data_IF_421835240467
#
_entry.id   IF_421835240467
#
_cell.length_a   1.000
_cell.length_b   1.000
_cell.length_c   1.000
_cell.angle_alpha   90.00
_cell.angle_beta   90.00
_cell.angle_gamma   90.00
#
_symmetry.space_group_name_H-M   'P 1'
#
loop_
_entity.id
_entity.type
_entity.pdbx_description
1 polymer ?
#
# COMPACT_ATOMS: atom_id res chain seq x y z
N UNK A 1 17.56 -10.91 -7.58
CA UNK A 1 17.26 -12.22 -8.24
C UNK A 1 16.81 -13.47 -6.99
N UNK A 2 18.43 -13.71 -6.84
CA UNK A 2 18.42 -15.15 -5.63
C UNK A 2 18.11 -14.88 -4.26
N UNK A 3 17.71 -13.87 -4.09
CA UNK A 3 16.65 -14.02 -2.48
C UNK A 3 15.47 -13.52 -2.49
N UNK A 4 14.64 -13.07 -3.92
CA UNK A 4 13.52 -13.52 -4.08
C UNK A 4 13.17 -14.53 -4.62
N UNK A 5 14.10 -15.90 -5.12
CA UNK A 5 13.49 -16.81 -5.66
C UNK A 5 13.44 -17.91 -4.31
N UNK A 6 14.51 -18.04 -3.25
CA UNK A 6 14.61 -18.18 -2.14
C UNK A 6 13.42 -17.71 -0.99
N UNK A 7 12.85 -16.32 -1.13
CA UNK A 7 11.21 -15.99 -0.66
C UNK A 7 10.22 -16.94 -1.48
N UNK A 8 10.92 -17.96 -2.19
CA UNK A 8 9.57 -18.31 -3.28
C UNK A 8 9.11 -17.35 -4.62
N UNK A 9 9.44 -16.06 -4.81
CA UNK A 9 8.70 -15.58 -5.24
C UNK A 9 8.95 -15.38 -7.39
N UNK A 10 7.77 -15.61 -7.71
CA UNK A 10 8.35 -15.67 -9.36
C UNK A 10 8.82 -14.36 -9.83
N UNK A 11 9.99 -14.81 -10.58
CA UNK A 11 10.71 -13.23 -11.18
C UNK A 11 11.08 -13.66 -12.41
N UNK A 12 11.08 -12.59 -13.71
CA UNK A 12 11.71 -12.80 -14.97
C UNK A 12 12.60 -12.40 -14.62
N UNK A 13 14.23 -12.74 -15.40
CA UNK A 13 15.10 -12.53 -15.64
C UNK A 13 15.25 -11.34 -16.98
N UNK A 14 16.44 -10.62 -17.21
CA UNK A 14 16.04 -9.74 -18.35
C UNK A 14 16.29 -10.64 -19.35
N UNK A 15 16.78 -11.77 -19.48
CA UNK A 15 16.84 -12.63 -21.22
C UNK A 15 15.36 -12.45 -21.74
N UNK A 16 14.82 -13.58 -20.48
CA UNK A 16 13.77 -13.54 -20.82
C UNK A 16 12.44 -12.76 -20.87
N UNK A 17 12.33 -11.40 -20.35
CA UNK A 17 11.92 -10.37 -20.56
C UNK A 17 12.06 -9.62 -22.19
N UNK A 18 12.76 -9.50 -22.46
CA UNK A 18 13.96 -8.76 -23.40
C UNK A 18 13.07 -10.25 -24.67
N UNK A 19 12.92 -11.10 -24.31
CA UNK A 19 12.77 -12.06 -25.49
C UNK A 19 11.06 -11.92 -26.03
N UNK A 20 10.45 -11.16 -25.11
CA UNK A 20 8.49 -11.43 -25.28
C UNK A 20 8.48 -9.71 -25.71
N UNK A 21 8.02 -9.72 -26.63
CA UNK A 21 7.49 -8.40 -27.63
C UNK A 21 6.27 -7.56 -26.97
N UNK A 22 6.39 -7.66 -25.43
CA UNK A 22 5.31 -7.07 -24.81
C UNK A 22 6.17 -5.88 -24.01
N UNK A 23 5.44 -4.53 -23.85
CA UNK A 23 6.06 -3.44 -23.17
C UNK A 23 5.72 -3.97 -21.64
N UNK A 24 6.70 -3.77 -20.55
CA UNK A 24 6.71 -4.23 -19.33
C UNK A 24 5.67 -2.87 -18.37
N UNK A 25 4.92 -3.09 -18.04
CA UNK A 25 4.30 -2.09 -17.07
C UNK A 25 5.48 -1.35 -15.79
N UNK A 26 5.50 0.22 -15.88
CA UNK A 26 6.42 0.31 -15.21
C UNK A 26 6.14 0.98 -14.20
N UNK A 27 6.06 0.40 -12.74
CA UNK A 27 5.56 0.36 -11.52
C UNK A 27 6.69 1.19 -10.61
N UNK A 28 6.04 2.38 -10.17
CA UNK A 28 7.28 2.66 -9.00
C UNK A 28 6.37 3.04 -7.82
N UNK A 29 7.41 2.74 -6.47
CA UNK A 29 6.97 2.56 -4.91
C UNK A 29 7.63 3.61 -4.56
N UNK A 30 7.00 4.20 -3.51
CA UNK A 30 7.80 5.30 -2.78
C UNK A 30 7.31 4.46 -1.52
N UNK A 31 8.04 4.06 -0.97
CA UNK A 31 8.77 2.91 0.41
C UNK A 31 8.59 3.54 1.55
N UNK A 32 7.60 4.45 2.59
CA UNK A 32 8.45 5.18 3.54
C UNK A 32 8.22 4.19 4.77
N UNK A 33 7.99 2.94 4.97
CA UNK A 33 8.04 2.13 5.71
C UNK A 33 9.23 2.11 6.34
N UNK A 34 10.17 2.02 7.69
CA UNK A 34 11.46 1.97 8.28
C UNK A 34 11.90 0.85 7.96
N UNK A 35 11.33 -0.43 7.77
CA UNK A 35 12.05 -2.09 7.38
C UNK A 35 11.84 -2.15 5.62
N UNK A 36 12.56 -1.19 4.96
CA UNK A 36 12.40 -0.90 3.50
C UNK A 36 12.53 -2.39 2.76
N UNK A 37 13.87 -3.28 3.25
CA UNK A 37 13.71 -4.60 2.60
C UNK A 37 12.65 -5.26 2.82
N UNK A 38 11.56 -5.57 4.25
CA UNK A 38 10.79 -6.36 4.77
C UNK A 38 9.74 -5.82 3.31
N UNK A 39 9.39 -4.31 3.43
CA UNK A 39 8.20 -4.19 2.48
C UNK A 39 8.08 -4.21 1.10
N UNK A 40 9.79 -4.11 0.76
CA UNK A 40 10.20 -4.39 -0.49
C UNK A 40 9.42 -5.91 -1.01
N UNK A 41 10.25 -6.61 0.23
CA UNK A 41 9.25 -8.08 -0.08
C UNK A 41 8.51 -8.57 -0.23
N UNK A 42 7.51 -7.89 0.41
CA UNK A 42 5.95 -8.05 0.68
C UNK A 42 5.12 -7.19 -0.62
N UNK A 43 5.67 -6.29 -0.94
CA UNK A 43 5.00 -5.77 -2.15
C UNK A 43 5.42 -6.43 -3.81
N UNK A 44 6.53 -6.95 -3.75
CA UNK A 44 7.12 -7.49 -4.78
C UNK A 44 6.12 -8.83 -4.73
N UNK A 45 6.16 -9.23 -3.67
CA UNK A 45 5.20 -11.00 -3.79
C UNK A 45 4.05 -10.92 -4.35
N UNK A 46 3.19 -9.75 -4.07
CA UNK A 46 1.85 -9.29 -4.35
C UNK A 46 1.82 -8.93 -5.88
N UNK A 47 3.14 -7.97 -6.23
CA UNK A 47 2.85 -7.50 -8.00
C UNK A 47 3.40 -8.76 -8.61
N UNK A 48 4.72 -9.90 -8.51
CA UNK A 48 4.98 -10.86 -9.20
C UNK A 48 3.90 -12.43 -8.92
N UNK A 49 2.78 -12.04 -8.70
CA UNK A 49 1.68 -13.07 -8.68
C UNK A 49 0.58 -12.42 -9.93
N UNK A 50 1.35 -12.38 -11.11
CA UNK A 50 0.60 -11.80 -12.38
C UNK A 50 1.08 -12.08 -13.52
N UNK A 51 0.22 -12.80 -14.40
CA UNK A 51 0.66 -12.81 -16.15
C UNK A 51 2.08 -11.52 -16.84
N UNK A 52 1.56 -10.73 -16.24
CA UNK A 52 1.88 -8.86 -16.79
C UNK A 52 3.37 -8.85 -16.60
N UNK A 53 4.58 -8.54 -17.45
CA UNK A 53 5.14 -7.86 -17.39
C UNK A 53 5.19 -6.68 -16.23
N UNK A 54 6.43 -6.83 -14.91
CA UNK A 54 6.33 -5.56 -14.39
C UNK A 54 7.71 -5.27 -13.83
N UNK A 55 7.97 -3.69 -14.17
CA UNK A 55 9.42 -3.24 -14.33
C UNK A 55 8.81 -2.73 -12.56
N UNK A 56 9.68 -3.17 -11.16
CA UNK A 56 9.42 -2.06 -10.51
C UNK A 56 10.71 -1.35 -10.16
N UNK A 57 10.50 -0.33 -9.65
CA UNK A 57 11.16 0.91 -9.18
C UNK A 57 10.57 1.55 -7.89
N UNK A 58 12.39 1.62 -7.07
CA UNK A 58 11.80 2.36 -5.67
C UNK A 58 12.54 3.52 -5.53
N UNK A 59 11.41 4.13 -5.54
CA UNK A 59 11.31 5.96 -4.92
C UNK A 59 11.76 6.26 -3.78
N UNK A 60 12.80 7.33 -3.34
CA UNK A 60 12.93 7.42 -1.63
C UNK A 60 13.02 9.12 -1.95
N UNK A 61 12.38 9.35 -0.54
CA UNK A 61 12.21 10.72 -0.25
C UNK A 61 13.86 11.50 -0.02
N UNK A 62 14.33 12.58 -0.62
CA UNK A 62 15.76 13.19 -0.33
C UNK A 62 16.10 13.85 1.16
N UNK A 63 14.38 14.28 1.51
CA UNK A 63 14.74 15.04 3.04
C UNK A 63 14.18 14.15 4.10
N UNK A 64 14.39 12.70 4.12
CA UNK A 64 14.27 11.60 4.97
C UNK A 64 15.48 10.16 4.71
N UNK A 65 16.05 10.54 5.59
CA UNK A 65 17.08 9.68 5.79
C UNK A 65 16.68 8.36 6.42
N UNK A 66 16.67 7.19 5.82
CA UNK A 66 16.68 6.05 6.75
C UNK A 66 17.26 5.08 7.45
N UNK A 67 16.89 5.13 8.39
CA UNK A 67 17.51 4.17 9.81
C UNK A 67 18.07 3.09 9.44
N UNK A 68 17.22 2.43 9.26
CA UNK A 68 17.16 1.02 9.40
C UNK A 68 17.50 -0.17 7.98
N UNK A 69 18.10 0.70 7.46
CA UNK A 69 18.37 0.09 5.79
C UNK A 69 19.66 0.36 5.21
N UNK A 70 20.55 -0.69 5.17
CA UNK A 70 22.05 -0.08 4.44
C UNK A 70 22.23 0.60 3.73
N UNK A 71 23.39 1.25 3.43
CA UNK A 71 23.54 2.59 2.20
C UNK A 71 23.44 1.89 1.32
N UNK A 72 24.34 0.96 1.25
CA UNK A 72 24.88 0.15 0.47
C UNK A 72 23.59 -0.45 -0.90
N UNK A 73 22.84 -0.85 0.09
CA UNK A 73 20.73 -1.45 -0.06
C UNK A 73 20.42 -0.16 -0.90
N UNK A 74 20.39 1.27 -0.04
CA UNK A 74 19.81 2.37 -1.03
C UNK A 74 20.42 3.05 -1.67
N UNK A 75 21.94 3.06 -2.07
CA UNK A 75 22.01 3.34 -3.49
C UNK A 75 21.89 2.38 -4.35
N UNK A 76 21.59 1.29 -4.28
CA UNK A 76 22.04 -0.11 -5.17
C UNK A 76 20.16 0.12 -5.65
N UNK A 77 19.36 0.36 -4.93
CA UNK A 77 17.69 0.06 -5.14
C UNK A 77 16.69 0.90 -5.40
N UNK A 78 17.25 2.60 -5.20
CA UNK A 78 16.28 3.32 -4.42
C UNK A 78 16.60 4.83 -5.31
N UNK A 79 16.27 5.41 -6.15
CA UNK A 79 16.14 6.79 -6.37
C UNK A 79 15.35 8.07 -6.10
N UNK A 80 16.23 9.29 -6.49
CA UNK A 80 15.42 10.29 -5.75
C UNK A 80 14.42 10.77 -6.88
N UNK A 81 13.25 11.66 -5.93
CA UNK A 81 12.17 11.84 -6.79
C UNK A 81 12.48 13.22 -7.59
N UNK A 82 13.80 13.72 -7.74
CA UNK A 82 14.47 14.70 -8.44
C UNK A 82 14.84 14.04 -10.36
N UNK A 83 15.66 12.43 -9.63
CA UNK A 83 15.72 11.96 -10.77
C UNK A 83 14.80 11.33 -11.30
N UNK A 84 13.85 11.17 -11.07
CA UNK A 84 12.23 10.09 -11.84
C UNK A 84 11.42 11.46 -12.50
N UNK A 85 11.20 12.86 -11.92
CA UNK A 85 10.48 13.48 -12.36
C UNK A 85 9.89 14.06 -13.44
N UNK A 86 11.03 13.24 -14.52
CA UNK A 86 10.02 13.37 -16.08
C UNK A 86 9.54 12.13 -16.50
N UNK A 87 9.94 11.02 -15.21
CA UNK A 87 9.25 10.04 -16.15
C UNK A 87 8.00 9.75 -15.77
N UNK A 88 7.21 8.89 -16.54
CA UNK A 88 5.98 8.58 -16.39
C UNK A 88 6.28 7.03 -16.25
N UNK A 89 4.75 6.21 -14.99
CA UNK A 89 4.52 5.25 -14.73
C UNK A 89 3.27 4.70 -15.23
N UNK A 90 2.95 3.54 -15.29
CA UNK A 90 1.59 2.78 -15.05
C UNK A 90 1.04 2.56 -13.95
N UNK A 91 1.30 2.54 -12.81
CA UNK A 91 1.44 2.72 -11.92
C UNK A 91 2.18 3.28 -10.45
N UNK A 92 1.70 3.45 -9.47
CA UNK A 92 2.67 3.74 -8.16
C UNK A 92 1.89 3.36 -6.79
N UNK A 93 3.01 2.90 -6.00
CA UNK A 93 2.52 2.61 -4.97
C UNK A 93 2.99 3.36 -3.52
N UNK A 94 2.60 4.04 -2.67
CA UNK A 94 3.14 4.72 -1.62
C UNK A 94 2.53 4.56 -0.36
N UNK A 95 3.74 3.52 0.59
CA UNK A 95 3.19 2.58 1.43
C UNK A 95 3.05 3.80 2.55
N UNK A 96 2.63 3.04 3.78
CA UNK A 96 2.80 3.73 5.20
C UNK A 96 3.41 4.31 5.73
N UNK A 97 3.40 5.18 6.14
CA UNK A 97 4.71 5.94 7.40
C UNK A 97 4.80 5.55 8.90
N UNK A 98 5.71 5.42 9.97
CA UNK A 98 5.40 5.21 11.04
C UNK A 98 5.46 7.41 11.27
N UNK A 99 4.64 7.83 11.25
CA UNK A 99 4.28 8.91 12.00
C UNK A 99 2.86 9.63 11.90
N UNK A 100 2.29 9.15 11.99
CA UNK A 100 0.79 9.34 12.29
C UNK A 100 0.56 9.87 13.61
N UNK A 101 1.02 10.11 14.48
CA UNK A 101 1.12 10.99 15.91
C UNK A 101 0.82 11.87 15.36
N UNK A 102 2.10 12.85 14.33
CA UNK A 102 2.34 13.93 14.02
C UNK A 102 1.01 14.74 12.72
N UNK A 103 1.04 15.91 13.05
CA UNK A 103 0.25 16.62 12.11
C UNK A 103 0.91 16.23 10.71
N UNK A 104 0.20 16.50 9.23
CA UNK A 104 0.73 15.96 8.62
C UNK A 104 1.54 17.20 8.33
N UNK A 105 1.66 18.53 8.62
CA UNK A 105 2.35 19.62 8.22
C UNK A 105 3.37 19.71 8.88
N UNK A 106 3.81 18.94 10.18
CA UNK A 106 4.61 18.83 11.19
C UNK A 106 5.81 17.65 10.69
N UNK A 107 5.25 16.83 9.51
CA UNK A 107 6.33 15.85 9.19
C UNK A 107 7.13 16.25 8.61
N UNK A 108 8.51 16.26 8.57
CA UNK A 108 9.53 17.23 7.89
C UNK A 108 9.95 16.47 6.51
N UNK A 109 9.09 15.98 5.80
CA UNK A 109 9.33 15.23 4.39
C UNK A 109 7.55 15.91 3.89
N UNK A 110 7.06 16.41 4.70
CA UNK A 110 5.61 17.11 4.06
C UNK A 110 5.20 17.48 2.31
N UNK A 111 6.35 18.58 2.91
CA UNK A 111 6.74 19.10 1.49
C UNK A 111 7.15 18.35 0.01
N UNK A 112 8.05 17.50 0.46
CA UNK A 112 8.52 16.46 -0.76
C UNK A 112 7.08 15.80 -0.99
N UNK A 113 6.77 15.29 0.09
CA UNK A 113 5.76 14.41 -0.23
C UNK A 113 4.21 14.89 -1.26
N UNK A 114 4.06 16.31 -1.33
CA UNK A 114 3.12 16.67 -1.15
C UNK A 114 2.97 17.23 -2.77
N UNK A 115 4.14 17.65 -3.10
CA UNK A 115 4.72 17.74 -4.52
C UNK A 115 4.79 16.49 -5.39
N UNK A 116 5.27 15.42 -4.52
CA UNK A 116 4.96 13.83 -5.54
C UNK A 116 3.48 13.52 -5.19
N UNK A 117 2.65 13.61 -4.26
CA UNK A 117 1.38 13.76 -4.75
C UNK A 117 0.73 14.75 -6.11
N UNK A 118 0.86 15.70 -6.19
CA UNK A 118 0.46 16.42 -7.37
C UNK A 118 1.04 15.77 -8.72
N UNK A 119 2.44 15.52 -8.44
CA UNK A 119 2.94 15.27 -9.41
C UNK A 119 2.27 13.61 -9.94
N UNK A 120 2.11 12.78 -9.20
CA UNK A 120 0.85 11.45 -9.46
C UNK A 120 -0.09 11.68 -10.09
N UNK A 121 -0.93 12.95 -9.89
CA UNK A 121 -1.75 13.30 -10.62
C UNK A 121 -1.49 13.44 -12.69
N UNK A 122 -0.51 13.30 -12.86
CA UNK A 122 -0.15 13.95 -13.84
C UNK A 122 0.64 12.93 -15.03
N UNK A 123 1.70 12.16 -14.58
CA UNK A 123 2.46 11.35 -14.36
C UNK A 123 2.24 9.73 -14.26
N UNK A 124 0.99 9.42 -13.48
CA UNK A 124 1.17 7.62 -13.52
C UNK A 124 -0.56 8.00 -14.02
N UNK A 125 -0.78 6.31 -13.78
CA UNK A 125 -2.03 6.23 -14.45
C UNK A 125 -2.75 6.52 -13.12
N UNK A 126 -2.51 5.18 -12.30
CA UNK A 126 -2.89 4.64 -11.17
C UNK A 126 -2.09 4.97 -10.05
N UNK A 127 -2.75 5.12 -9.06
CA UNK A 127 -1.81 5.61 -7.46
C UNK A 127 -2.88 5.01 -6.24
N UNK A 128 -1.99 3.65 -5.69
CA UNK A 128 -2.16 3.21 -4.53
C UNK A 128 -1.81 3.68 -3.25
N UNK A 129 -2.49 4.16 -2.31
CA UNK A 129 -1.94 5.18 -1.27
C UNK A 129 -2.15 3.62 0.04
N UNK A 130 -1.19 3.46 0.66
CA UNK A 130 -1.43 2.39 2.02
C UNK A 130 -1.26 3.30 2.93
N UNK A 131 -2.45 2.82 4.03
CA UNK A 131 -2.23 3.02 5.44
C UNK A 131 -1.80 4.97 5.42
N UNK A 132 -0.58 5.29 6.38
CA UNK A 132 -0.56 6.38 6.80
C UNK A 132 -0.76 7.30 5.41
N UNK A 133 0.43 6.72 3.83
CA UNK A 133 -0.33 7.37 2.98
C UNK A 133 -1.51 7.51 2.74
N UNK A 134 -2.58 7.06 2.50
CA UNK A 134 -3.72 6.91 2.63
C UNK A 134 -4.67 8.27 3.31
N UNK A 135 -4.50 7.95 4.48
CA UNK A 135 -4.56 9.18 5.34
C UNK A 135 -3.93 10.68 4.62
N UNK A 136 -2.73 10.55 4.66
CA UNK A 136 -2.23 11.95 3.95
C UNK A 136 -2.79 12.33 2.83
N UNK A 137 -3.25 11.17 1.65
CA UNK A 137 -3.55 11.86 0.35
C UNK A 137 -5.05 12.45 0.42
N UNK A 138 -5.92 11.56 1.32
CA UNK A 138 -7.01 11.99 1.57
C UNK A 138 -7.15 13.51 1.91
N UNK A 139 -5.99 14.01 2.94
CA UNK A 139 -6.29 14.92 3.77
C UNK A 139 -5.22 16.05 2.33
N UNK A 140 -4.47 16.01 1.75
CA UNK A 140 -4.10 16.83 0.46
C UNK A 140 -4.59 16.94 -0.19
N UNK A 141 -5.35 16.44 -0.97
CA UNK A 141 -6.17 16.39 -2.09
C UNK A 141 -7.45 16.73 -2.16
N UNK A 142 -8.09 16.42 -0.55
CA UNK A 142 -9.88 16.35 -0.56
C UNK A 142 -9.90 16.83 0.64
N UNK A 143 -9.34 17.42 1.58
CA UNK A 143 -9.69 17.95 2.88
C UNK A 143 -9.92 17.08 3.99
N UNK A 144 -9.21 15.83 3.72
CA UNK A 144 -10.39 14.81 4.65
C UNK A 144 -9.39 14.35 5.93
N UNK A 145 -9.70 15.19 7.14
CA UNK A 145 -8.94 15.06 8.50
C UNK A 145 -8.46 13.50 8.94
N UNK A 146 -7.51 13.51 9.13
CA UNK A 146 -7.15 12.37 10.60
C UNK A 146 -7.89 12.43 11.54
N UNK A 147 -8.43 11.27 12.70
CA UNK A 147 -8.68 11.37 14.10
C UNK A 147 -7.52 10.39 14.74
N UNK A 148 -7.40 10.88 16.27
CA UNK A 148 -6.54 9.87 16.82
C UNK A 148 -7.67 8.69 17.11
N UNK A 149 -7.26 7.31 17.47
CA UNK A 149 -7.86 6.49 18.17
C UNK A 149 -7.62 6.45 19.26
N UNK A 150 -8.39 6.15 20.30
CA UNK A 150 -7.95 5.33 21.71
C UNK A 150 -7.25 4.49 21.78
N UNK A 151 -7.15 3.75 21.48
CA UNK A 151 -6.46 2.25 21.04
C UNK A 151 -5.81 1.92 19.97
N UNK A 152 -4.89 2.01 19.72
CA UNK A 152 -4.11 1.01 18.23
C UNK A 152 -5.12 0.05 17.86
N UNK A 153 -5.92 0.53 16.80
CA UNK A 153 -6.27 -0.62 15.97
C UNK A 153 -5.25 -1.77 15.49
N UNK A 154 -5.02 -2.47 16.23
CA UNK A 154 -3.97 -3.85 15.91
C UNK A 154 -4.97 -5.22 15.57
N UNK A 155 -4.69 -5.82 14.64
CA UNK A 155 -5.12 -7.23 14.08
C UNK A 155 -5.54 -7.44 13.16
N UNK A 156 -6.60 -8.63 12.70
CA UNK A 156 -6.83 -8.76 11.44
C UNK A 156 -8.52 -8.61 11.83
N UNK A 157 -9.16 -8.00 11.04
CA UNK A 157 -10.69 -7.30 10.60
C UNK A 157 -11.66 -7.82 9.70
N UNK A 158 -12.50 -8.13 9.94
CA UNK A 158 -13.38 -8.56 8.82
C UNK A 158 -13.86 -7.39 8.03
N UNK A 159 -13.94 -7.18 6.78
CA UNK A 159 -14.23 -6.38 5.89
C UNK A 159 -15.24 -6.97 4.74
N UNK A 160 -15.99 -5.68 4.26
CA UNK A 160 -17.21 -6.01 3.28
C UNK A 160 -17.32 -4.91 2.12
N UNK A 161 -17.24 -5.07 0.77
CA UNK A 161 -17.74 -4.52 0.35
C UNK A 161 -19.25 -3.56 0.19
N UNK A 162 -18.60 -2.11 0.24
CA UNK A 162 -20.10 -1.30 0.54
C UNK A 162 -20.93 -1.29 -0.77
N UNK A 163 -22.42 -1.17 0.16
CA UNK A 163 -23.58 -1.59 -0.95
C UNK A 163 -23.50 -0.69 -2.35
N UNK A 164 -23.83 -1.25 -3.44
CA UNK A 164 -23.75 -0.85 -4.35
C UNK A 164 -22.22 -0.93 -5.09
N UNK A 165 -20.87 -1.05 -4.57
CA UNK A 165 -19.84 -1.30 -5.68
C UNK A 165 -19.49 -2.52 -5.61
N UNK A 166 -20.35 -3.84 -5.58
CA UNK A 166 -19.41 -5.40 -5.87
C UNK A 166 -19.20 -5.18 -6.80
N UNK A 167 -19.94 -4.05 -7.87
CA UNK A 167 -19.49 -4.62 -9.39
C UNK A 167 -18.55 -4.06 -10.07
N UNK A 168 -17.61 -3.03 -8.73
CA UNK A 168 -16.23 -2.64 -9.26
C UNK A 168 -15.00 -3.70 -9.70
N UNK A 169 -14.51 -3.64 -10.25
CA UNK A 169 -13.69 -4.52 -11.06
C UNK A 169 -12.24 -4.50 -9.93
N UNK A 170 -12.01 -3.87 -9.12
CA UNK A 170 -11.42 -3.95 -7.59
C UNK A 170 -11.68 -5.48 -6.95
N UNK A 171 -12.85 -5.38 -6.95
CA UNK A 171 -13.42 -6.73 -5.93
C UNK A 171 -13.28 -7.69 -6.60
N UNK A 172 -13.32 -7.72 -8.06
CA UNK A 172 -13.43 -9.25 -8.64
C UNK A 172 -12.83 -10.33 -8.27
N UNK A 173 -13.72 -11.55 -8.17
CA UNK A 173 -13.16 -12.31 -7.02
C UNK A 173 -13.06 -12.80 -5.53
N UNK A 174 -13.70 -11.18 -5.39
CA UNK A 174 -13.34 -11.15 -3.66
C UNK A 174 -14.92 -12.00 -3.33
N UNK A 175 -15.11 -12.48 -1.90
CA UNK A 175 -15.73 -13.18 -0.83
C UNK A 175 -16.66 -12.02 -0.68
N UNK A 176 -17.98 -12.23 0.76
CA UNK A 176 -19.10 -10.99 0.70
C UNK A 176 -18.46 -10.47 1.79
N UNK A 177 -17.66 -11.33 2.47
CA UNK A 177 -16.58 -11.06 3.77
C UNK A 177 -15.25 -11.45 3.94
N UNK A 178 -14.34 -10.67 3.91
CA UNK A 178 -12.72 -10.87 3.98
C UNK A 178 -12.48 -9.87 4.82
N UNK A 179 -10.69 -10.49 5.06
CA UNK A 179 -9.56 -10.35 6.16
C UNK A 179 -9.00 -8.91 5.72
N UNK A 180 -8.52 -8.13 6.45
CA UNK A 180 -7.38 -6.91 6.35
C UNK A 180 -6.67 -7.17 7.65
N UNK A 181 -5.62 -6.83 7.59
CA UNK A 181 -4.86 -6.46 8.81
C UNK A 181 -5.02 -5.48 8.91
N UNK A 182 -4.63 -4.29 10.23
CA UNK A 182 -4.56 -3.62 10.55
C UNK A 182 -3.12 -2.96 11.70
N UNK A 183 -2.61 -2.04 11.58
CA UNK A 183 -1.75 -1.35 12.84
C UNK A 183 -1.76 -0.30 12.69
N UNK A 184 -2.44 0.38 13.57
CA UNK A 184 -2.49 2.05 12.98
C UNK A 184 -2.90 2.44 14.13
N UNK A 185 -3.04 4.10 14.90
CA UNK A 185 -3.03 5.16 15.94
C UNK A 185 -4.61 6.09 15.45
N UNK A 186 -4.51 6.06 14.12
CA UNK A 186 -5.53 7.23 13.58
C UNK A 186 -6.61 6.59 12.28
N UNK A 187 -7.23 7.19 12.17
CA UNK A 187 -8.39 7.19 11.53
C UNK A 187 -8.52 8.04 10.07
N UNK A 188 -9.58 8.06 8.98
CA UNK A 188 -10.21 8.86 8.80
C UNK A 188 -11.66 8.42 8.60
N UNK A 189 -13.24 9.25 8.71
CA UNK A 189 -14.56 9.08 9.03
C UNK A 189 -15.12 9.02 7.83
N UNK A 190 -15.88 8.27 8.30
CA UNK A 190 -17.18 7.56 6.58
C UNK A 190 -17.85 9.39 6.22
N UNK A 191 -17.83 10.09 7.88
CA UNK A 191 -19.37 10.81 7.47
C UNK A 191 -18.43 12.44 6.93
N UNK A 192 -17.07 12.21 7.05
CA UNK A 192 -16.09 13.40 6.13
C UNK A 192 -16.16 13.24 4.82
N UNK A 193 -15.91 11.59 4.38
CA UNK A 193 -15.34 11.69 3.43
C UNK A 193 -16.60 11.78 2.64
N UNK A 194 -18.41 11.36 2.74
CA UNK A 194 -19.56 10.87 2.25
C UNK A 194 -19.87 12.69 1.77
N UNK A 195 -19.07 14.04 2.34
CA UNK A 195 -19.36 15.12 2.40
C UNK A 195 -18.32 15.42 0.97
N UNK A 196 -17.78 14.85 0.40
CA UNK A 196 -16.80 14.69 -0.77
C UNK A 196 -17.30 13.96 -1.88
N UNK A 197 -18.35 15.10 -2.82
CA UNK A 197 -18.53 14.03 -4.21
C UNK A 197 -17.77 13.01 -5.04
N UNK A 198 -16.90 13.52 -4.74
CA UNK A 198 -15.08 13.16 -5.83
C UNK A 198 -14.80 11.35 -5.09
N UNK A 199 -15.26 11.75 -4.00
CA UNK A 199 -14.73 10.02 -3.12
C UNK A 199 -15.69 9.01 -2.55
N UNK A 200 -15.38 7.89 -2.86
CA UNK A 200 -16.25 6.78 -3.03
C UNK A 200 -15.47 5.66 -2.05
N UNK A 201 -16.30 5.69 -0.60
CA UNK A 201 -15.89 4.71 0.42
C UNK A 201 -16.49 2.97 -0.04
N UNK A 202 -15.60 2.44 -0.76
CA UNK A 202 -16.37 1.36 -1.63
C UNK A 202 -16.31 -0.02 -0.62
N UNK A 203 -15.33 0.21 0.36
CA UNK A 203 -15.15 -1.21 0.90
C UNK A 203 -15.10 -0.81 2.55
N UNK A 204 -15.47 -1.02 3.74
CA UNK A 204 -15.51 -0.77 5.20
C UNK A 204 -15.63 -2.18 5.85
N UNK A 205 -15.38 -1.86 7.22
CA UNK A 205 -15.68 -2.59 8.46
C UNK A 205 -16.46 -1.81 9.25
N UNK A 206 -17.66 -2.77 10.47
CA UNK A 206 -18.28 -2.40 11.26
C UNK A 206 -17.13 -2.00 12.36
N UNK A 207 -15.92 -2.80 12.44
CA UNK A 207 -15.45 -2.47 13.82
C UNK A 207 -13.79 -1.50 13.30
N UNK A 208 -13.29 -1.54 11.91
CA UNK A 208 -12.16 -0.73 12.12
C UNK A 208 -12.64 0.20 10.83
N UNK A 209 -13.69 0.64 10.35
CA UNK A 209 -14.30 1.54 9.88
C UNK A 209 -13.77 1.74 8.06
N UNK A 210 -13.85 2.90 7.92
CA UNK A 210 -13.28 3.18 6.38
C UNK A 210 -11.93 2.15 5.93
N UNK A 211 -11.98 1.33 5.01
CA UNK A 211 -11.00 0.69 4.29
C UNK A 211 -10.67 1.03 2.68
N UNK A 212 -11.31 0.81 1.94
CA UNK A 212 -10.88 1.36 0.51
C UNK A 212 -11.87 2.67 -0.16
N UNK A 213 -11.12 3.93 -0.62
CA UNK A 213 -11.47 4.92 -0.98
C UNK A 213 -11.22 5.18 -2.43
N UNK A 214 -12.33 5.01 -3.53
CA UNK A 214 -11.74 5.51 -4.22
C UNK A 214 -11.80 6.82 -5.13
N UNK A 215 -11.27 7.06 -6.03
CA UNK A 215 -11.28 8.57 -7.08
C UNK A 215 -10.80 8.63 -7.89
N UNK A 216 -11.05 9.94 -8.71
CA UNK A 216 -11.16 10.12 -10.16
C UNK A 216 -11.09 8.66 -11.09
N UNK A 217 -12.06 7.64 -10.90
CA UNK A 217 -12.72 6.68 -11.68
C UNK A 217 -11.38 5.38 -11.13
N UNK A 218 -10.60 5.39 -10.06
CA UNK A 218 -9.66 4.64 -9.86
C UNK A 218 -8.35 4.97 -9.91
N UNK A 219 -7.94 6.16 -10.68
CA UNK A 219 -7.01 6.25 -10.64
C UNK A 219 -6.15 6.92 -9.74
N UNK A 220 -6.61 7.12 -8.31
CA UNK A 220 -6.42 7.58 -6.66
C UNK A 220 -7.28 6.20 -5.95
N UNK A 221 -6.56 5.60 -5.74
CA UNK A 221 -7.13 4.09 -4.49
C UNK A 221 -6.23 4.19 -3.51
N UNK A 222 -6.92 4.74 -2.22
CA UNK A 222 -6.91 4.64 -1.03
C UNK A 222 -7.33 3.50 0.00
N UNK A 223 -6.10 2.50 0.32
CA UNK A 223 -6.24 1.72 1.12
C UNK A 223 -5.79 1.85 2.73
N UNK A 224 -6.72 1.95 3.77
CA UNK A 224 -6.28 2.45 4.89
C UNK A 224 -5.29 0.74 5.82
N UNK A 225 -5.73 -0.21 5.33
CA UNK A 225 -5.14 -1.64 6.01
C UNK A 225 -3.93 -1.77 5.15
N UNK A 226 -3.21 -3.40 5.54
CA UNK A 226 -2.27 -3.40 5.53
C UNK A 226 -2.70 -4.74 4.68
N UNK A 227 -2.98 -4.99 3.53
CA UNK A 227 -3.08 -6.05 2.90
C UNK A 227 -1.92 -6.98 2.16
N UNK A 228 -0.55 -6.29 2.65
CA UNK A 228 0.68 -6.10 1.52
C UNK A 228 1.44 -7.07 3.11
N UNK A 229 0.89 -6.95 4.07
CA UNK A 229 1.75 -7.76 5.59
C UNK A 229 2.01 -9.02 4.88
N UNK A 230 2.98 -9.51 5.57
CA UNK A 230 3.54 -10.96 5.51
C UNK A 230 3.12 -11.22 7.04
N UNK A 231 2.92 -12.96 6.72
CA UNK A 231 2.51 -13.43 7.81
C UNK A 231 2.72 -13.07 9.41
N UNK A 232 4.11 -12.74 9.46
CA UNK A 232 4.76 -12.15 11.01
C UNK A 232 5.16 -11.06 11.11
N UNK A 233 4.44 -10.25 10.49
CA UNK A 233 4.85 -8.42 10.30
C UNK A 233 4.07 -8.21 11.86
N UNK A 234 3.00 -8.18 12.17
CA UNK A 234 1.91 -8.32 13.09
C UNK A 234 2.72 -8.56 14.32
N UNK A 235 3.31 -10.04 14.15
CA UNK A 235 3.99 -10.89 15.58
C UNK A 235 5.01 -9.93 15.86
N UNK A 236 5.68 -9.55 14.72
CA UNK A 236 7.00 -8.83 14.86
C UNK A 236 6.67 -7.27 15.78
N UNK A 237 5.91 -7.04 15.09
CA UNK A 237 5.29 -5.52 16.25
C UNK A 237 5.40 -6.22 17.34
N UNK A 238 4.44 -6.77 17.70
CA UNK A 238 3.80 -7.05 19.17
C UNK A 238 5.35 -7.36 20.18
N UNK A 239 5.64 -8.90 19.44
CA UNK A 239 7.31 -8.84 20.28
C UNK A 239 8.01 -7.43 20.64
N UNK A 240 8.43 -6.99 19.35
CA UNK A 240 8.82 -5.89 19.70
C UNK A 240 8.46 -4.92 20.76
N UNK A 241 7.62 -4.50 20.63
CA UNK A 241 6.58 -3.93 22.08
C UNK A 241 6.92 -3.88 23.00
N UNK A 242 6.24 -5.19 23.41
CA UNK A 242 6.56 -5.76 24.61
C UNK A 242 8.35 -6.23 25.02
N UNK A 243 8.98 -6.19 24.33
CA UNK A 243 10.11 -6.30 24.74
C UNK A 243 10.65 -4.69 24.74
N UNK A 244 10.45 -4.00 24.64
CA UNK A 244 10.65 -2.71 25.14
C UNK A 244 9.24 -2.26 26.55
N UNK A 245 8.91 -3.29 26.60
CA UNK A 245 8.23 -2.44 28.00
C UNK A 245 6.91 -1.92 27.58
N UNK A 246 6.35 -1.22 25.99
CA UNK A 246 5.29 -0.58 26.02
C UNK A 246 3.99 -1.10 26.00
N UNK A 247 3.03 -0.37 26.36
CA UNK A 247 1.50 -0.67 26.25
C UNK A 247 1.26 -1.41 24.72
N UNK A 248 1.04 -2.42 24.67
CA UNK A 248 0.90 -3.23 23.40
C UNK A 248 -0.45 -4.48 23.52
N UNK A 249 -1.79 -4.02 23.17
CA UNK A 249 -2.36 -4.93 23.22
C UNK A 249 -2.24 -6.29 22.01
N UNK A 250 -2.56 -7.68 22.12
CA UNK A 250 -2.01 -8.75 21.55
C UNK A 250 -2.90 -8.80 20.16
N UNK A 251 -2.57 -8.74 19.13
CA UNK A 251 -3.39 -8.31 18.02
C UNK A 251 -4.51 -8.88 17.45
N UNK A 252 -5.53 -8.82 17.51
CA UNK A 252 -6.80 -9.20 17.29
C UNK A 252 -7.12 -10.33 16.28
N UNK A 253 -7.91 -11.19 16.42
CA UNK A 253 -8.14 -12.13 15.68
C UNK A 253 -6.38 -12.71 14.80
N UNK A 254 -5.40 -12.70 14.79
CA UNK A 254 -4.16 -13.04 14.82
C UNK A 254 -3.91 -14.17 14.54
N UNK A 255 -3.47 -14.74 16.18
CA UNK A 255 -2.60 -15.78 16.38
C UNK A 255 -3.69 -17.17 16.66
N UNK A 256 -3.07 -18.59 15.73
CA UNK A 256 -4.05 -19.18 16.40
C UNK A 256 -4.81 -19.89 18.05
N UNK A 257 -5.55 -19.68 17.94
CA UNK A 257 -6.52 -20.27 19.42
C UNK A 257 -6.01 -19.03 20.83
N UNK A 258 -5.99 -17.55 20.07
CA UNK A 258 -5.71 -16.65 20.45
C UNK A 258 -3.89 -16.86 21.65
N UNK A 259 -3.46 -17.46 21.07
CA UNK A 259 -2.23 -17.82 21.76
C UNK A 259 -0.99 -17.99 20.85
N UNK A 260 0.18 -16.68 20.85
CA UNK A 260 0.81 -16.14 20.21
C UNK A 260 1.61 -17.36 20.25
N UNK A 261 2.07 -18.40 20.80
CA UNK A 261 2.64 -19.53 20.66
C UNK A 261 2.74 -20.56 19.85
N UNK A 262 1.19 -20.58 19.15
CA UNK A 262 0.54 -21.06 18.31
C UNK A 262 0.90 -20.38 16.56
N UNK A 263 1.36 -18.88 16.33
CA UNK A 263 2.02 -18.58 15.58
C UNK A 263 0.48 -17.80 14.89
N UNK A 264 0.71 -17.41 14.35
CA UNK A 264 -0.53 -16.83 12.87
C UNK A 264 -1.19 -17.69 12.36
N UNK A 265 -2.64 -17.13 12.39
CA UNK A 265 -3.61 -17.54 11.66
C UNK A 265 -3.78 -16.92 10.32
N UNK A 266 -2.96 -17.28 9.02
CA UNK A 266 -3.51 -16.00 7.83
C UNK A 266 -4.99 -16.60 6.94
N UNK A 267 -5.28 -15.51 7.19
CA UNK A 267 -6.86 -15.03 6.47
C UNK A 267 -6.75 -13.87 5.16
N UNK A 268 -5.76 -13.01 5.31
CA UNK A 268 -6.07 -12.21 4.43
C UNK A 268 -5.37 -12.46 3.11
N UNK A 269 -4.93 -13.46 2.55
CA UNK A 269 -3.13 -13.74 1.70
C UNK A 269 -4.04 -13.77 0.18
N UNK A 270 -5.26 -14.51 0.17
CA UNK A 270 -5.89 -14.59 -1.20
C UNK A 270 -6.44 -13.55 -1.28
N UNK A 271 -7.31 -12.37 -0.31
CA UNK A 271 -7.73 -11.30 -0.47
C UNK A 271 -6.85 -9.74 -1.30
N UNK A 272 -5.66 -10.36 -0.35
CA UNK A 272 -4.84 -9.23 -0.59
C UNK A 272 -4.07 -9.38 -2.26
N UNK A 273 -3.76 -10.83 -2.78
CA UNK A 273 -3.22 -11.10 -3.85
C UNK A 273 -4.59 -10.78 -5.13
N UNK A 274 -5.79 -10.73 -4.80
CA UNK A 274 -6.76 -10.35 -5.62
C UNK A 274 -6.68 -8.47 -5.43
N UNK A 275 -7.05 -8.06 -4.90
CA UNK A 275 -6.69 -6.93 -4.83
C UNK A 275 -5.82 -5.95 -5.71
N UNK A 276 -4.45 -6.50 -5.19
CA UNK A 276 -3.11 -5.92 -5.95
C UNK A 276 -3.52 -6.36 -7.60
N UNK A 277 -3.37 -7.90 -8.02
CA UNK A 277 -3.66 -8.36 -9.29
C UNK A 277 -4.89 -7.68 -9.84
N UNK A 278 -5.84 -7.36 -9.77
CA UNK A 278 -7.37 -6.21 -9.91
C UNK A 278 -6.57 -4.91 -10.04
N UNK A 279 -5.96 -4.50 -9.20
CA UNK A 279 -5.54 -3.24 -9.47
C UNK A 279 -4.47 -3.25 -10.51
N UNK A 280 -3.41 -4.47 -10.71
CA UNK A 280 -2.42 -4.16 -11.82
C UNK A 280 -3.34 -4.28 -13.16
N UNK A 281 -4.25 -5.33 -13.11
CA UNK A 281 -5.01 -5.10 -14.73
C UNK A 281 -6.65 -4.09 -14.92
N UNK A 282 -6.87 -4.01 -14.14
CA UNK A 282 -7.89 -2.92 -14.49
C UNK A 282 -8.21 -1.65 -13.89
N UNK A 283 -6.86 -1.06 -13.17
CA UNK A 283 -6.61 0.35 -13.19
C UNK A 283 -4.92 0.83 -13.56
N UNK A 284 -4.43 -0.80 -13.99
CA UNK A 284 -3.21 -0.11 -14.17
C UNK A 284 -2.78 -0.54 -15.79
N UNK A 285 -3.49 -1.46 -16.27
CA UNK A 285 -2.47 -2.18 -17.32
C UNK A 285 -3.79 -1.69 -18.72
N UNK A 286 -5.09 -1.60 -18.00
CA UNK A 286 -6.27 -1.53 -18.98
C UNK A 286 -7.05 -0.27 -19.21
N UNK A 287 -6.14 1.10 -18.49
CA UNK A 287 -6.46 2.15 -18.55
C UNK A 287 -5.07 2.91 -18.71
N UNK A 288 -3.66 2.10 -18.53
CA UNK A 288 -2.75 3.30 -19.24
C UNK A 288 -2.54 3.21 -20.70
N UNK A 289 -2.81 4.18 -21.39
CA UNK A 289 -2.21 3.82 -22.47
C UNK A 289 -0.81 3.77 -23.36
N UNK A 290 -1.37 2.82 -24.34
CA UNK A 290 0.12 2.37 -25.45
C UNK A 290 1.37 2.82 -24.97
N UNK A 291 1.35 4.06 -26.02
CA UNK A 291 2.19 5.43 -25.32
C UNK A 291 2.04 5.99 -24.00
N UNK A 292 3.35 5.46 -23.41
CA UNK A 292 3.20 6.03 -21.97
C UNK A 292 3.17 7.62 -21.52
N UNK A 293 3.73 8.43 -22.63
CA UNK A 293 3.54 9.59 -22.54
C UNK A 293 2.48 10.66 -22.65
N UNK A 294 1.99 9.62 -23.41
CA UNK A 294 0.12 10.31 -23.47
C UNK A 294 -1.11 10.02 -21.91
N UNK A 295 -0.26 9.42 -20.67
CA UNK A 295 -0.31 9.79 -19.42
C UNK A 295 -0.84 11.59 -19.45
N UNK A 296 -2.63 11.81 -18.81
CA UNK A 296 -2.53 13.07 -18.53
C UNK A 296 -3.39 13.57 -16.65
#
# INVERSE_FOLDING_TARGET
INLLKEENIFVIDNSRANAQDIRPLKIVVLNLMPLKITTETDLIRLLSNSPLQIEVSFMKLKSHTSKNTPIEHMKAFYRDFASMREERFDGMIITGAPVEHLEFEDVNYWSEITEIFDWTRTHVTSTMYICWAAQAGLYYHYGIPKYQLDKKMFGIFEHHVTEGFSHLPIFRGFDDVFYVPHSRHTEVRREDIDKCKELQVVSESDESGVHIVMARGGREIFVTGHSEYSPYTLDGEYRRDLGKGLPIDMPKNYYRNDDPEQGPLVRWRSTANLLFSNWLNYYVYQETPYDINQIR
#
